data_IF_716486697349
#
_entry.id   IF_716486697349
#
_cell.length_a   1.000
_cell.length_b   1.000
_cell.length_c   1.000
_cell.angle_alpha   90.00
_cell.angle_beta   90.00
_cell.angle_gamma   90.00
#
_symmetry.space_group_name_H-M   'P 1'
#
loop_
_entity.id
_entity.type
_entity.pdbx_description
1 polymer ?
#
# COMPACT_ATOMS: atom_id res chain seq x y z
N UNK A 1 -17.43 12.90 -2.12
CA UNK A 1 -16.78 13.57 -0.97
C UNK A 1 -16.99 12.76 0.26
N UNK A 2 -15.91 11.94 0.95
CA UNK A 2 -15.91 10.91 1.79
C UNK A 2 -17.05 11.41 2.84
N UNK A 3 -17.30 10.40 3.24
CA UNK A 3 -17.92 10.64 4.71
C UNK A 3 -17.29 10.68 6.06
N UNK A 4 -17.31 11.71 6.77
CA UNK A 4 -16.38 12.09 7.90
C UNK A 4 -16.88 11.38 9.15
N UNK A 5 -17.50 10.20 8.80
CA UNK A 5 -17.92 9.34 10.26
C UNK A 5 -17.69 7.80 9.95
N UNK A 6 -16.36 7.46 8.72
CA UNK A 6 -15.68 6.40 8.57
C UNK A 6 -14.81 6.50 9.52
N UNK A 7 -14.48 4.91 10.09
CA UNK A 7 -13.32 4.82 10.40
C UNK A 7 -12.07 4.92 9.54
N UNK A 8 -11.42 6.29 10.10
CA UNK A 8 -10.10 6.39 9.13
C UNK A 8 -8.88 5.14 9.31
N UNK A 9 -9.15 4.60 8.20
CA UNK A 9 -8.06 3.45 7.42
C UNK A 9 -6.85 3.50 8.24
N UNK A 10 -6.58 3.22 9.12
CA UNK A 10 -5.19 3.33 10.41
C UNK A 10 -3.47 2.99 8.71
N UNK A 11 -3.34 3.92 8.43
CA UNK A 11 -2.08 4.10 8.28
C UNK A 11 -0.51 4.14 8.33
N UNK A 12 -0.35 3.05 9.38
CA UNK A 12 0.68 2.69 10.28
C UNK A 12 1.42 2.08 9.16
N UNK A 13 2.81 1.94 8.57
CA UNK A 13 3.16 0.80 7.81
C UNK A 13 3.14 -0.02 8.16
N UNK A 14 2.82 -0.64 9.27
CA UNK A 14 2.46 -2.15 9.95
C UNK A 14 0.93 -2.35 9.36
N UNK A 15 -0.01 -1.53 9.24
CA UNK A 15 -1.21 -2.38 8.43
C UNK A 15 -0.95 -2.35 7.12
N UNK A 16 -0.43 -1.17 6.26
CA UNK A 16 -0.27 -1.27 5.07
C UNK A 16 0.68 -2.65 4.72
N UNK A 17 1.76 -3.39 5.36
CA UNK A 17 2.20 -4.36 5.49
C UNK A 17 1.22 -5.44 5.18
N UNK A 18 0.50 -5.24 6.62
CA UNK A 18 -0.63 -6.53 6.43
C UNK A 18 -1.21 -6.62 5.27
N UNK A 19 -2.09 -5.80 5.04
CA UNK A 19 -3.30 -5.63 3.71
C UNK A 19 -2.48 -5.84 2.59
N UNK A 20 -0.85 -5.43 1.96
CA UNK A 20 -0.29 -5.74 1.18
C UNK A 20 0.26 -7.35 0.84
N UNK A 21 0.58 -7.65 2.29
CA UNK A 21 1.25 -9.20 2.28
C UNK A 21 -0.08 -9.94 1.99
N UNK A 22 -1.26 -9.35 2.51
CA UNK A 22 -2.90 -10.29 1.85
C UNK A 22 -3.37 -10.33 0.91
N UNK A 23 -2.91 -9.12 0.18
CA UNK A 23 -3.50 -8.83 -1.47
C UNK A 23 -2.60 -9.72 -2.64
N UNK A 24 -1.33 -9.57 -1.79
CA UNK A 24 -0.37 -10.65 -2.89
C UNK A 24 -0.42 -12.18 -2.99
N UNK A 25 -0.89 -12.51 -1.65
CA UNK A 25 -1.73 -14.29 -1.86
C UNK A 25 -2.61 -14.37 -2.90
N UNK A 26 -3.19 -13.52 -3.18
CA UNK A 26 -4.14 -13.44 -4.43
C UNK A 26 -4.30 -13.32 -5.43
N UNK A 27 -2.57 -12.40 -5.91
CA UNK A 27 -2.29 -12.48 -7.37
C UNK A 27 -1.98 -13.72 -8.03
N UNK A 28 -2.52 -13.70 -9.64
CA UNK A 28 -2.38 -14.97 -9.95
C UNK A 28 -0.99 -15.35 -10.61
N UNK A 29 -0.83 -16.38 -10.13
CA UNK A 29 0.90 -17.03 -10.75
C UNK A 29 0.98 -16.60 -11.56
N UNK A 30 0.58 -16.96 -12.17
CA UNK A 30 0.85 -16.84 -14.07
C UNK A 30 0.93 -15.31 -15.01
N UNK A 31 0.07 -14.59 -14.15
CA UNK A 31 -0.14 -13.19 -14.70
C UNK A 31 0.45 -12.11 -13.50
N UNK A 32 1.02 -12.19 -12.74
CA UNK A 32 1.76 -11.61 -11.00
C UNK A 32 1.61 -9.80 -11.49
N UNK A 33 0.35 -9.86 -11.41
CA UNK A 33 0.61 -8.16 -11.87
C UNK A 33 0.00 -7.30 -10.35
N UNK A 34 0.64 -6.40 -9.81
CA UNK A 34 0.20 -6.09 -8.60
C UNK A 34 -0.26 -4.34 -8.94
N UNK A 35 -1.24 -4.05 -8.99
CA UNK A 35 -2.33 -2.65 -9.36
C UNK A 35 -2.13 -1.91 -8.17
N UNK A 36 -1.64 -0.29 -8.49
CA UNK A 36 -1.55 0.09 -7.12
C UNK A 36 -2.46 1.67 -8.15
N UNK A 37 -3.52 1.83 -7.47
CA UNK A 37 -4.76 2.59 -8.29
C UNK A 37 -3.96 4.66 -8.06
N UNK A 38 -3.59 4.19 -7.34
CA UNK A 38 -3.22 6.22 -6.65
C UNK A 38 -1.89 5.58 -6.03
N UNK A 39 -0.93 7.04 -6.03
CA UNK A 39 0.45 6.92 -5.86
C UNK A 39 0.86 8.51 -4.62
N UNK A 40 -0.17 9.44 -5.37
CA UNK A 40 0.09 10.74 -4.28
C UNK A 40 -1.69 11.25 -3.95
N UNK A 41 -2.78 10.35 -3.93
CA UNK A 41 -3.72 11.10 -3.51
C UNK A 41 -4.26 11.08 -2.00
N UNK A 42 -3.08 12.50 -1.42
CA UNK A 42 -3.14 12.83 0.10
C UNK A 42 -5.02 13.22 0.88
N UNK A 43 -5.55 13.56 -0.61
CA UNK A 43 -7.03 14.04 0.18
C UNK A 43 -7.88 12.94 0.42
N UNK A 44 -7.70 11.73 -0.36
CA UNK A 44 -8.40 10.08 0.10
C UNK A 44 -7.32 9.59 1.18
N UNK A 45 -6.12 10.52 1.14
CA UNK A 45 -4.67 10.00 1.87
C UNK A 45 -4.48 8.60 1.64
N UNK A 46 -4.84 8.42 0.41
CA UNK A 46 -4.34 6.58 -0.11
C UNK A 46 -2.97 6.58 -0.73
N UNK A 47 -2.29 8.05 -0.42
CA UNK A 47 -0.97 7.90 -0.70
C UNK A 47 0.30 6.98 0.17
N UNK A 48 1.16 6.68 -1.62
CA UNK A 48 2.26 6.02 -0.95
C UNK A 48 3.63 6.72 -1.27
N UNK A 49 3.16 7.91 -1.69
CA UNK A 49 3.95 9.09 -1.61
C UNK A 49 4.90 9.41 -0.50
N UNK A 50 5.77 9.50 -0.75
CA UNK A 50 6.91 9.67 1.05
C UNK A 50 6.01 11.66 1.14
N UNK A 51 5.84 10.88 2.83
CA UNK A 51 5.09 12.18 3.63
C UNK A 51 5.87 12.32 4.97
N UNK A 52 5.56 13.46 5.69
CA UNK A 52 6.46 13.96 6.94
C UNK A 52 6.32 12.43 7.85
N UNK A 53 5.24 12.05 7.74
CA UNK A 53 5.10 11.32 8.68
C UNK A 53 6.13 9.69 8.98
N UNK A 54 6.27 9.21 7.51
CA UNK A 54 6.56 8.29 7.24
C UNK A 54 7.83 7.73 6.43
N UNK A 55 7.88 9.53 5.93
CA UNK A 55 8.96 9.39 4.66
C UNK A 55 8.70 8.74 3.52
N UNK A 56 9.90 7.62 3.34
CA UNK A 56 9.63 6.62 2.26
C UNK A 56 9.05 5.24 2.79
N UNK A 57 8.87 4.68 4.31
CA UNK A 57 8.58 3.42 4.73
C UNK A 57 7.53 2.65 3.73
N UNK A 58 6.63 3.40 3.56
CA UNK A 58 5.66 2.53 2.56
C UNK A 58 6.38 1.92 1.66
N UNK A 59 7.36 2.79 0.59
CA UNK A 59 7.76 2.42 -0.45
C UNK A 59 8.87 1.18 -0.25
N UNK A 60 9.64 1.36 1.02
CA UNK A 60 10.69 -0.20 1.38
C UNK A 60 9.51 -0.86 1.90
N UNK A 61 8.17 -1.24 2.10
CA UNK A 61 7.72 -2.05 2.57
C UNK A 61 6.88 -3.13 1.10
N UNK A 62 6.73 -1.92 0.18
CA UNK A 62 6.06 -2.27 -0.87
C UNK A 62 7.79 -3.12 -2.04
N UNK A 63 8.62 -2.43 -1.63
CA UNK A 63 9.75 -2.71 -2.28
C UNK A 63 10.51 -4.35 -1.39
N UNK A 64 10.06 -4.68 -0.24
CA UNK A 64 10.42 -5.41 0.75
C UNK A 64 9.68 -6.87 0.09
N UNK A 65 8.44 -6.21 -0.04
CA UNK A 65 7.31 -7.27 -0.33
C UNK A 65 7.35 -7.96 -2.03
N UNK A 66 7.69 -6.95 -2.83
CA UNK A 66 7.61 -7.17 -4.50
C UNK A 66 8.99 -8.10 -4.64
N UNK A 67 10.14 -7.94 -4.40
CA UNK A 67 11.32 -8.58 -4.55
C UNK A 67 10.93 -10.31 -4.68
N UNK A 68 10.36 -10.78 -3.41
CA UNK A 68 9.80 -11.76 -3.27
C UNK A 68 9.21 -12.62 -4.70
N UNK A 69 8.78 -11.89 -5.66
CA UNK A 69 8.22 -12.28 -7.12
C UNK A 69 8.86 -11.92 -7.69
N UNK A 70 10.23 -11.44 -8.12
CA UNK A 70 11.02 -11.24 -9.29
C UNK A 70 12.47 -11.94 -9.33
N UNK A 71 12.00 -13.23 -8.63
CA UNK A 71 13.00 -14.70 -8.30
C UNK A 71 12.81 -15.50 -9.49
#
# INVERSE_FOLDING_TARGET
>A
MGDPTWPGIDRSPLSFRERLSFKIQYIDPKHSILFIPEFNNFFEESNLAPDTRYGFTLLEELKTLTASFSS
#
